data_IF_317962970888
#
_entry.id   IF_317962970888
#
_cell.length_a   1.000
_cell.length_b   1.000
_cell.length_c   1.000
_cell.angle_alpha   90.00
_cell.angle_beta   90.00
_cell.angle_gamma   90.00
#
_symmetry.space_group_name_H-M   'P 1'
#
loop_
_entity.id
_entity.type
_entity.pdbx_description
1 polymer ?
#
# COMPACT_ATOMS: atom_id res chain seq x y z
N UNK A 1 13.69 16.04 -24.38
CA UNK A 1 12.21 15.75 -24.24
C UNK A 1 11.37 15.47 -23.10
N UNK A 2 10.22 16.13 -22.58
CA UNK A 2 9.69 15.85 -21.86
C UNK A 2 8.91 14.69 -22.01
N UNK A 3 9.20 13.51 -21.15
CA UNK A 3 8.41 12.33 -20.70
C UNK A 3 7.48 12.73 -20.38
N UNK A 4 6.06 12.18 -20.56
CA UNK A 4 4.75 12.72 -19.82
C UNK A 4 4.41 11.25 -19.18
N UNK A 5 3.26 11.57 -18.03
CA UNK A 5 3.13 10.50 -17.44
C UNK A 5 2.13 9.51 -17.99
N UNK A 6 1.86 9.62 -19.19
CA UNK A 6 1.52 8.25 -20.21
C UNK A 6 1.93 7.70 -20.72
N UNK A 7 3.23 8.04 -20.94
CA UNK A 7 4.36 7.44 -21.80
C UNK A 7 5.28 6.77 -20.62
N UNK A 8 5.22 7.23 -19.48
CA UNK A 8 5.82 6.13 -18.58
C UNK A 8 4.30 4.97 -18.63
N UNK A 9 3.82 5.20 -18.15
CA UNK A 9 2.43 4.33 -18.10
C UNK A 9 2.69 3.18 -18.88
N UNK A 10 2.93 3.57 -20.42
CA UNK A 10 2.80 2.69 -21.20
C UNK A 10 4.35 1.62 -21.56
N UNK A 11 5.20 2.87 -20.94
CA UNK A 11 6.60 1.63 -20.66
C UNK A 11 6.34 0.58 -19.70
N UNK A 12 5.82 1.48 -18.51
CA UNK A 12 5.94 -0.07 -17.08
C UNK A 12 4.83 -0.86 -18.11
N UNK A 13 3.74 -0.61 -18.98
CA UNK A 13 3.13 -1.85 -18.87
C UNK A 13 3.40 -2.78 -20.42
N UNK A 14 4.76 -2.29 -21.04
CA UNK A 14 5.85 -3.09 -21.78
C UNK A 14 6.94 -3.74 -21.44
N UNK A 15 7.08 -3.55 -19.71
CA UNK A 15 7.85 -4.06 -19.12
C UNK A 15 8.09 -5.54 -18.85
N UNK A 16 8.95 -6.43 -19.37
CA UNK A 16 8.97 -7.89 -18.30
C UNK A 16 8.82 -8.33 -17.32
N UNK A 17 7.95 -9.34 -16.73
CA UNK A 17 7.78 -9.56 -15.40
C UNK A 17 9.38 -9.44 -14.74
N UNK A 18 10.13 -10.17 -15.24
CA UNK A 18 11.20 -10.16 -14.75
C UNK A 18 12.19 -8.96 -13.79
N UNK A 19 11.76 -7.74 -14.70
CA UNK A 19 12.26 -6.47 -14.73
C UNK A 19 11.48 -5.97 -13.89
N UNK A 20 9.79 -6.27 -13.54
CA UNK A 20 9.02 -4.88 -12.53
C UNK A 20 9.62 -4.80 -11.19
N UNK A 21 10.04 -6.02 -11.01
CA UNK A 21 10.34 -5.45 -9.02
C UNK A 21 11.72 -4.35 -9.14
N UNK A 22 12.65 -4.70 -10.02
CA UNK A 22 13.98 -3.61 -10.17
C UNK A 22 13.13 -2.33 -10.40
N UNK A 23 12.52 -2.47 -11.34
CA UNK A 23 12.05 -0.90 -11.83
C UNK A 23 11.04 -0.12 -11.04
N UNK A 24 10.00 -1.23 -10.31
CA UNK A 24 9.34 -1.05 -8.80
C UNK A 24 10.28 0.18 -7.50
N UNK A 25 11.57 -0.63 -7.20
CA UNK A 25 12.43 -0.01 -6.46
C UNK A 25 13.22 0.67 -6.74
N UNK A 26 13.63 0.93 -8.15
CA UNK A 26 14.03 2.17 -8.42
C UNK A 26 13.21 3.72 -8.39
N UNK A 27 12.15 3.36 -8.38
CA UNK A 27 10.85 4.16 -8.42
C UNK A 27 10.16 4.72 -7.02
N UNK A 28 10.40 3.69 -6.36
CA UNK A 28 10.41 3.92 -4.62
C UNK A 28 11.12 4.86 -3.70
N UNK A 29 12.93 4.31 -4.65
CA UNK A 29 13.55 5.14 -3.59
C UNK A 29 13.11 7.10 -4.23
N UNK A 30 13.11 6.87 -5.73
CA UNK A 30 12.76 8.36 -6.30
C UNK A 30 11.65 9.35 -5.21
N UNK A 31 10.08 8.53 -5.20
CA UNK A 31 9.39 8.76 -4.29
C UNK A 31 9.96 9.94 -3.55
N UNK A 32 8.97 11.06 -2.60
CA UNK A 32 9.28 11.77 -1.59
C UNK A 32 8.72 10.40 -0.76
N UNK A 33 10.23 10.13 0.15
CA UNK A 33 9.53 9.45 1.81
C UNK A 33 8.67 10.56 2.47
N UNK A 34 7.72 10.30 2.50
CA UNK A 34 6.58 10.86 3.43
C UNK A 34 7.21 10.15 4.33
N UNK A 35 7.55 10.99 6.19
CA UNK A 35 8.39 10.88 6.91
C UNK A 35 7.73 9.28 7.14
N UNK A 36 9.31 8.73 8.16
CA UNK A 36 8.89 7.49 8.96
C UNK A 36 8.14 7.85 10.26
N UNK A 37 6.76 7.48 10.33
CA UNK A 37 5.75 7.91 11.07
C UNK A 37 4.73 6.86 10.43
N UNK A 38 5.18 5.72 10.18
CA UNK A 38 4.16 4.85 9.27
C UNK A 38 5.34 3.71 8.43
N UNK A 39 5.72 2.83 8.49
CA UNK A 39 6.84 1.97 7.49
C UNK A 39 5.83 1.27 7.30
N UNK A 40 5.41 1.37 5.52
CA UNK A 40 4.63 0.72 5.04
C UNK A 40 5.41 -0.51 4.15
N UNK A 41 5.41 -1.65 4.24
CA UNK A 41 3.46 -1.93 4.99
C UNK A 41 3.58 -1.93 6.17
N UNK A 42 2.58 -1.41 7.32
CA UNK A 42 2.44 -1.39 8.75
C UNK A 42 2.76 -2.99 8.93
N UNK A 43 2.41 -3.00 10.38
CA UNK A 43 2.86 -4.32 11.07
C UNK A 43 1.31 -5.22 11.17
N UNK A 44 0.07 -4.32 10.70
CA UNK A 44 -0.95 -5.12 10.54
C UNK A 44 -1.46 -5.61 9.34
N UNK A 45 -0.11 -4.94 8.14
CA UNK A 45 -0.51 -5.70 6.84
C UNK A 45 -0.21 -7.00 6.02
N UNK A 46 -1.13 -7.37 5.97
CA UNK A 46 -1.48 -9.04 5.40
C UNK A 46 -1.71 -10.00 7.50
N UNK A 47 -2.53 -9.13 8.25
CA UNK A 47 -2.66 -9.59 9.02
C UNK A 47 -4.30 -11.07 8.78
N UNK A 48 -4.74 -10.44 7.56
CA UNK A 48 -5.75 -11.47 7.16
C UNK A 48 -5.74 -12.52 6.78
N UNK A 49 -4.09 -12.63 6.45
CA UNK A 49 -3.72 -14.16 5.96
C UNK A 49 -2.91 -14.74 7.10
N UNK A 50 -3.17 -14.42 8.29
CA UNK A 50 -2.75 -14.78 9.73
C UNK A 50 -3.98 -16.15 10.27
N UNK A 51 -3.64 -17.33 10.80
CA UNK A 51 -4.48 -18.57 10.77
C UNK A 51 -5.62 -18.15 12.03
N UNK A 52 -4.46 -17.15 12.80
CA UNK A 52 -4.83 -16.91 14.82
C UNK A 52 -6.00 -15.26 14.50
N UNK A 53 -5.82 -15.04 13.60
CA UNK A 53 -6.83 -14.29 13.07
C UNK A 53 -8.22 -14.15 12.79
N UNK A 54 -8.88 -14.08 14.14
CA UNK A 54 -10.96 -14.56 14.05
C UNK A 54 -11.04 -13.93 12.73
N UNK A 55 -11.75 -15.07 11.94
CA UNK A 55 -12.50 -14.66 10.66
C UNK A 55 -14.14 -13.70 11.50
N UNK A 56 -14.02 -13.68 12.37
CA UNK A 56 -15.02 -12.94 12.94
C UNK A 56 -14.95 -11.48 12.66
N UNK A 57 -13.34 -10.95 12.96
CA UNK A 57 -13.04 -9.38 12.62
C UNK A 57 -13.10 -9.33 10.83
N UNK A 58 -13.10 -9.56 9.89
CA UNK A 58 -13.32 -9.51 8.99
C UNK A 58 -14.77 -9.44 8.49
N UNK A 59 -15.75 -9.98 9.17
CA UNK A 59 -17.41 -10.40 8.87
C UNK A 59 -17.90 -8.90 9.72
N UNK A 60 -17.17 -8.04 10.46
CA UNK A 60 -17.82 -6.97 11.24
C UNK A 60 -17.11 -5.35 12.00
N UNK A 61 -16.14 -6.03 9.99
CA UNK A 61 -15.52 -4.71 10.25
C UNK A 61 -16.24 -3.50 9.89
N UNK A 62 -17.49 -3.01 9.59
CA UNK A 62 -17.94 -1.81 9.78
C UNK A 62 -18.53 -1.73 11.31
N UNK A 63 -18.56 -2.31 12.17
CA UNK A 63 -19.01 -2.56 13.75
C UNK A 63 -18.04 -1.95 14.46
N UNK A 64 -16.88 -2.86 14.04
CA UNK A 64 -15.43 -2.63 14.77
C UNK A 64 -14.71 -1.42 14.56
N UNK A 65 -14.73 -0.96 13.61
CA UNK A 65 -14.68 0.67 13.07
C UNK A 65 -15.14 1.69 13.62
N UNK A 66 -16.23 1.59 13.46
CA UNK A 66 -17.44 2.23 14.45
C UNK A 66 -17.27 2.66 15.57
N UNK A 67 -16.78 1.21 16.21
CA UNK A 67 -17.04 1.15 18.13
C UNK A 67 -15.37 1.63 18.34
N UNK A 68 -14.63 1.39 17.48
CA UNK A 68 -13.34 1.67 17.81
C UNK A 68 -12.55 3.24 17.93
N UNK A 69 -13.50 4.04 16.93
CA UNK A 69 -13.32 5.45 17.24
C UNK A 69 -12.25 5.40 15.64
N UNK A 70 -11.65 5.09 14.85
CA UNK A 70 -10.73 5.25 13.82
C UNK A 70 -11.57 6.16 13.14
N UNK A 71 -10.59 7.39 13.16
CA UNK A 71 -10.90 8.54 12.19
C UNK A 71 -10.99 9.80 12.74
N UNK A 72 -11.80 9.46 13.67
CA UNK A 72 -12.15 10.50 15.14
C UNK A 72 -10.94 11.83 15.66
N UNK A 73 -9.88 11.34 15.69
CA UNK A 73 -8.35 11.91 16.11
C UNK A 73 -7.65 12.59 15.22
N UNK A 74 -7.93 13.43 13.94
CA UNK A 74 -6.74 14.08 13.19
C UNK A 74 -7.81 15.84 13.41
N UNK A 75 -7.72 16.16 14.12
CA UNK A 75 -7.51 18.05 14.22
C UNK A 75 -6.21 18.37 14.87
#
# INVERSE_FOLDING_TARGET
MSVDRHELHDLVDQLPDDQVASVAAEVRRRLPVHGSDGAWPPEFFGIVDDPDVPTEVARNVDELLTSSGFGRGSL
#
